data_IF_700613473619
#
_entry.id   IF_700613473619
#
_cell.length_a   1.000
_cell.length_b   1.000
_cell.length_c   1.000
_cell.angle_alpha   90.00
_cell.angle_beta   90.00
_cell.angle_gamma   90.00
#
_symmetry.space_group_name_H-M   'P 1'
#
loop_
_entity.id
_entity.type
_entity.pdbx_description
1 polymer ?
#
# COMPACT_ATOMS: atom_id res chain seq x y z
N UNK A 1 53.49 9.47 -36.48
CA UNK A 1 52.32 8.52 -35.57
C UNK A 1 52.79 8.56 -34.20
N UNK A 2 53.57 9.47 -33.16
CA UNK A 2 53.60 9.71 -31.98
C UNK A 2 52.84 10.61 -31.76
N UNK A 3 51.79 11.45 -31.98
CA UNK A 3 51.52 12.60 -31.48
C UNK A 3 49.57 12.46 -30.67
N UNK A 4 49.24 11.34 -31.41
CA UNK A 4 47.69 10.61 -30.96
C UNK A 4 47.54 9.76 -29.48
N UNK A 5 48.78 9.58 -29.39
CA UNK A 5 49.40 8.54 -28.06
C UNK A 5 49.39 9.41 -26.79
N UNK A 6 49.79 10.85 -27.10
CA UNK A 6 50.27 11.75 -25.64
C UNK A 6 48.98 12.47 -25.05
N UNK A 7 47.43 12.48 -26.26
CA UNK A 7 46.65 12.82 -25.94
C UNK A 7 45.53 11.65 -25.34
N UNK A 8 45.35 10.32 -25.83
CA UNK A 8 44.89 9.59 -24.90
C UNK A 8 45.25 9.13 -22.97
N UNK A 9 46.30 9.49 -23.30
CA UNK A 9 47.21 8.80 -21.73
C UNK A 9 46.59 10.41 -20.72
N UNK A 10 46.54 11.52 -21.39
CA UNK A 10 46.21 12.97 -20.53
C UNK A 10 44.42 12.73 -20.47
N UNK A 11 43.83 11.97 -21.44
CA UNK A 11 42.48 11.94 -20.97
C UNK A 11 42.18 10.78 -19.88
N UNK A 12 43.24 9.45 -19.92
CA UNK A 12 42.59 8.79 -18.41
C UNK A 12 43.17 9.08 -17.52
N UNK A 13 44.25 9.95 -17.76
CA UNK A 13 44.88 10.38 -16.44
C UNK A 13 43.93 11.55 -15.62
N UNK A 14 42.85 12.22 -16.59
CA UNK A 14 42.07 13.53 -16.32
C UNK A 14 40.51 12.65 -15.84
N UNK A 15 40.27 11.54 -16.39
CA UNK A 15 39.21 10.71 -15.83
C UNK A 15 39.30 10.21 -14.41
N UNK A 16 40.75 9.55 -13.94
CA UNK A 16 40.90 9.22 -12.84
C UNK A 16 41.10 10.13 -11.28
N UNK A 17 40.43 11.46 -11.96
CA UNK A 17 40.55 12.40 -11.11
C UNK A 17 39.35 12.67 -10.25
N UNK A 18 37.95 12.26 -11.37
CA UNK A 18 37.11 12.61 -11.10
C UNK A 18 36.16 11.42 -10.64
N UNK A 19 36.66 10.69 -10.24
CA UNK A 19 35.83 9.66 -9.19
C UNK A 19 36.09 9.98 -8.19
N UNK A 20 34.48 10.13 -7.67
CA UNK A 20 34.62 10.74 -6.40
C UNK A 20 35.35 9.57 -5.00
N UNK A 21 36.01 10.21 -4.33
CA UNK A 21 36.67 9.42 -2.64
C UNK A 21 35.68 8.55 -2.63
N UNK A 22 36.31 6.81 -3.12
CA UNK A 22 35.11 6.31 -2.64
C UNK A 22 35.10 5.62 -1.05
N UNK A 23 33.61 6.51 -0.93
CA UNK A 23 32.98 6.58 0.65
C UNK A 23 33.81 5.11 1.30
N UNK A 24 34.02 5.32 2.11
CA UNK A 24 34.52 4.42 2.91
C UNK A 24 33.50 3.48 3.71
N UNK A 25 32.84 2.59 3.04
CA UNK A 25 31.85 1.71 3.62
C UNK A 25 31.89 1.63 4.88
N UNK A 26 30.99 2.22 5.67
CA UNK A 26 30.89 2.12 7.27
C UNK A 26 30.62 0.67 7.62
N UNK A 27 31.42 0.04 8.28
CA UNK A 27 31.71 -1.19 8.90
C UNK A 27 30.20 -1.83 9.10
N UNK A 28 30.25 -3.37 8.41
CA UNK A 28 28.52 -4.22 8.05
C UNK A 28 28.03 -4.07 9.05
N UNK A 29 28.06 -3.86 10.42
CA UNK A 29 27.65 -3.82 11.51
C UNK A 29 26.60 -2.75 11.89
N UNK A 30 27.22 -1.39 11.00
CA UNK A 30 25.95 -0.57 11.32
C UNK A 30 24.94 -0.09 10.63
N UNK A 31 24.52 -0.85 9.77
CA UNK A 31 23.49 -0.36 8.60
C UNK A 31 22.14 -0.67 9.52
N UNK A 32 21.10 0.11 9.80
CA UNK A 32 19.83 -0.30 9.99
C UNK A 32 19.22 -1.51 9.82
N UNK A 33 18.30 -1.67 10.10
CA UNK A 33 17.60 -2.92 9.61
C UNK A 33 16.55 -3.08 10.27
N UNK A 34 15.04 -4.05 9.51
CA UNK A 34 13.91 -4.45 10.22
C UNK A 34 13.18 -3.22 10.54
N UNK A 35 12.94 -1.76 9.51
CA UNK A 35 12.65 -1.07 10.13
C UNK A 35 10.84 -0.74 9.99
N UNK A 36 10.28 -1.27 10.78
CA UNK A 36 8.64 -0.48 10.45
C UNK A 36 8.19 0.45 10.87
N UNK A 37 7.51 0.96 10.57
CA UNK A 37 6.48 2.53 10.91
C UNK A 37 4.92 2.35 10.96
N UNK A 38 4.74 2.61 12.31
CA UNK A 38 3.01 2.58 12.99
C UNK A 38 2.75 4.24 12.79
N UNK A 39 1.64 4.11 13.05
CA UNK A 39 0.73 5.71 13.13
C UNK A 39 0.54 5.95 14.97
N UNK A 40 0.75 6.92 15.00
CA UNK A 40 0.17 7.70 16.56
C UNK A 40 -0.56 8.28 16.54
N UNK A 41 -2.22 8.47 16.31
CA UNK A 41 -3.11 9.27 16.26
C UNK A 41 -3.21 10.52 17.43
N UNK A 42 -3.58 11.89 16.44
CA UNK A 42 -3.92 12.93 17.29
C UNK A 42 -3.98 13.10 19.12
N UNK A 43 -3.37 13.23 19.37
CA UNK A 43 -4.20 13.71 21.19
C UNK A 43 -3.59 15.27 21.39
N UNK A 44 -3.76 15.49 22.65
CA UNK A 44 -3.11 17.00 23.50
C UNK A 44 -2.02 17.53 23.31
N UNK A 45 -1.06 16.51 23.05
CA UNK A 45 0.44 16.17 23.19
C UNK A 45 1.03 16.41 21.45
N UNK A 46 -0.14 15.81 20.71
CA UNK A 46 0.29 15.99 19.09
C UNK A 46 -0.90 15.77 18.83
N UNK A 47 -0.83 17.12 18.02
CA UNK A 47 -2.83 17.45 17.89
C UNK A 47 -2.41 17.31 15.90
N UNK A 48 -1.06 16.93 15.70
CA UNK A 48 -0.97 16.27 13.87
C UNK A 48 -0.62 14.50 14.01
N UNK A 49 -0.50 14.14 14.96
CA UNK A 49 -0.53 12.84 15.58
C UNK A 49 1.07 12.37 15.32
N UNK A 50 1.96 11.31 14.60
CA UNK A 50 2.82 10.87 14.85
C UNK A 50 3.33 9.74 14.13
N UNK A 51 4.43 9.43 13.65
CA UNK A 51 4.97 7.74 13.35
C UNK A 51 5.73 7.68 14.17
N UNK A 52 5.76 6.48 15.00
CA UNK A 52 6.67 5.63 15.72
C UNK A 52 7.33 4.83 14.56
N UNK A 53 9.10 4.80 14.76
CA UNK A 53 9.92 3.90 13.88
C UNK A 53 10.02 3.15 14.62
N UNK A 54 10.22 1.84 14.25
CA UNK A 54 10.91 0.89 15.03
C UNK A 54 12.36 0.24 14.38
N UNK A 55 13.34 0.02 14.30
CA UNK A 55 14.38 -0.13 13.88
C UNK A 55 15.08 -1.24 14.78
N UNK A 56 16.14 -1.59 13.46
CA UNK A 56 17.92 -2.61 14.32
C UNK A 56 18.78 -1.93 14.18
N UNK A 57 19.75 -1.77 14.67
CA UNK A 57 21.26 -1.51 14.72
C UNK A 57 21.94 -2.54 15.45
N UNK A 58 22.70 -3.53 15.04
CA UNK A 58 23.78 -4.37 15.89
C UNK A 58 24.95 -3.58 16.60
N UNK A 59 25.54 -2.57 15.78
CA UNK A 59 26.73 -2.06 16.75
C UNK A 59 26.67 -0.68 16.11
N UNK A 60 25.17 -0.14 16.53
CA UNK A 60 25.44 1.23 16.59
C UNK A 60 26.83 2.08 17.55
N UNK A 61 27.67 2.49 16.93
CA UNK A 61 28.81 3.41 17.81
C UNK A 61 28.48 4.79 18.97
N UNK A 62 28.81 4.44 20.05
CA UNK A 62 29.63 5.87 20.62
C UNK A 62 30.08 7.14 19.61
N UNK A 63 29.90 8.00 19.98
CA UNK A 63 30.82 9.49 19.57
C UNK A 63 31.80 9.39 20.09
N UNK A 64 32.82 9.54 19.75
CA UNK A 64 33.97 9.79 20.37
C UNK A 64 35.32 11.28 20.07
N UNK A 65 36.02 11.86 20.38
CA UNK A 65 36.61 12.82 20.11
C UNK A 65 37.13 12.64 18.50
N UNK A 66 37.15 11.78 17.79
CA UNK A 66 37.47 11.94 16.18
C UNK A 66 36.30 11.52 15.32
N UNK A 67 35.42 10.97 16.07
CA UNK A 67 34.60 10.30 15.09
C UNK A 67 32.45 10.72 15.84
N UNK A 68 32.50 11.57 14.73
CA UNK A 68 30.81 11.65 15.20
C UNK A 68 29.50 11.38 14.69
N UNK A 69 28.89 10.19 15.16
CA UNK A 69 28.34 8.91 14.68
C UNK A 69 26.63 9.57 14.81
N UNK A 70 25.62 9.80 13.71
CA UNK A 70 24.49 10.21 13.68
C UNK A 70 23.73 8.79 13.24
N UNK A 71 22.53 9.14 13.91
CA UNK A 71 21.76 7.97 13.16
C UNK A 71 20.57 9.41 12.18
N UNK A 72 20.75 8.90 10.92
CA UNK A 72 19.50 9.88 9.91
C UNK A 72 18.32 9.37 9.55
N UNK A 73 17.33 9.96 9.44
CA UNK A 73 16.13 9.68 8.93
C UNK A 73 15.73 10.49 7.95
N UNK A 74 15.70 9.67 6.92
CA UNK A 74 14.75 10.25 5.48
C UNK A 74 13.30 10.48 5.74
N UNK A 75 12.71 11.05 5.10
CA UNK A 75 10.89 10.72 5.14
C UNK A 75 10.63 10.96 3.53
N UNK A 76 10.21 10.58 2.82
CA UNK A 76 9.16 10.75 1.17
C UNK A 76 7.63 10.73 1.37
N UNK A 77 6.90 12.16 0.74
CA UNK A 77 5.67 12.20 0.89
C UNK A 77 5.16 11.93 -0.78
N UNK A 78 4.26 11.22 -0.73
CA UNK A 78 3.38 10.29 -1.41
C UNK A 78 4.60 9.46 -2.15
N UNK A 79 3.77 8.70 -3.38
CA UNK A 79 4.67 7.64 -4.17
C UNK A 79 5.88 8.41 -4.59
N UNK A 80 5.70 9.08 -5.56
CA UNK A 80 6.47 9.92 -6.34
C UNK A 80 7.14 10.81 -5.81
N UNK A 81 7.13 10.92 -4.77
CA UNK A 81 8.05 12.52 -4.04
C UNK A 81 9.49 12.46 -3.85
N UNK A 82 9.87 13.46 -3.50
CA UNK A 82 11.46 12.94 -3.39
C UNK A 82 11.76 12.66 -1.76
N UNK A 83 13.19 12.40 -1.51
CA UNK A 83 13.56 12.04 -0.08
C UNK A 83 14.07 13.55 0.28
N UNK A 84 13.77 13.50 2.17
CA UNK A 84 13.62 14.84 2.70
C UNK A 84 14.85 14.09 4.11
N UNK A 85 15.18 15.09 4.59
CA UNK A 85 16.00 15.09 6.15
C UNK A 85 14.75 15.24 6.87
N UNK A 86 14.37 14.04 7.60
CA UNK A 86 13.14 14.10 8.78
C UNK A 86 13.50 14.55 9.67
N UNK A 87 15.06 13.75 10.23
CA UNK A 87 15.76 14.05 11.20
C UNK A 87 17.24 13.22 11.40
N UNK A 88 17.73 14.21 12.55
CA UNK A 88 19.38 13.25 12.38
C UNK A 88 20.10 13.68 13.95
N UNK A 89 20.11 12.99 14.88
CA UNK A 89 20.34 12.72 16.22
C UNK A 89 21.36 12.28 16.13
N UNK A 90 22.36 12.52 17.62
CA UNK A 90 23.74 11.93 17.34
C UNK A 90 23.40 10.31 17.81
N UNK A 91 24.44 9.45 17.74
CA UNK A 91 24.36 7.64 18.46
C UNK A 91 23.83 8.23 19.76
N UNK A 92 24.74 8.96 20.41
CA UNK A 92 24.67 8.92 22.08
C UNK A 92 23.39 9.10 22.70
N UNK A 93 23.16 10.05 22.13
CA UNK A 93 21.17 10.27 22.45
C UNK A 93 20.67 8.89 22.13
N UNK A 94 20.74 8.47 20.65
CA UNK A 94 20.03 7.51 20.23
C UNK A 94 20.22 5.89 21.19
N UNK A 95 21.22 5.94 21.76
CA UNK A 95 21.77 4.62 22.35
C UNK A 95 20.94 5.37 24.34
N UNK A 96 21.30 6.11 24.54
CA UNK A 96 20.95 6.48 26.12
C UNK A 96 19.28 6.60 25.96
N UNK A 97 18.35 7.42 24.76
CA UNK A 97 17.20 7.59 24.85
C UNK A 97 15.76 6.78 24.24
N UNK A 98 16.79 6.35 22.70
CA UNK A 98 15.53 5.44 22.26
C UNK A 98 15.66 3.71 21.92
N UNK A 99 16.48 3.67 22.55
CA UNK A 99 17.41 1.89 22.57
C UNK A 99 16.06 1.41 23.72
N UNK A 100 15.12 1.04 23.39
CA UNK A 100 14.71 -0.20 23.97
C UNK A 100 15.30 -2.04 24.62
N UNK A 101 15.71 -1.92 23.63
CA UNK A 101 16.16 -3.22 23.92
C UNK A 101 17.66 -3.16 23.32
N UNK A 102 18.88 -4.56 23.51
CA UNK A 102 20.17 -4.12 22.69
C UNK A 102 19.63 -4.21 21.26
N UNK A 103 20.14 -3.03 20.33
CA UNK A 103 20.21 -2.61 19.10
C UNK A 103 18.76 -2.75 18.30
N UNK A 104 17.95 -2.30 19.30
CA UNK A 104 16.40 -2.35 19.04
C UNK A 104 16.02 -0.66 19.70
N UNK A 105 16.02 -0.05 18.52
CA UNK A 105 15.66 1.24 18.51
C UNK A 105 13.85 1.58 18.87
N UNK A 106 13.12 2.70 19.27
CA UNK A 106 12.11 3.36 18.78
C UNK A 106 12.36 4.99 18.81
N UNK A 107 11.69 5.17 18.01
CA UNK A 107 12.19 6.41 17.32
C UNK A 107 10.88 7.66 17.01
N UNK A 108 10.37 8.42 17.81
CA UNK A 108 8.66 8.86 17.42
C UNK A 108 9.28 10.00 16.59
N UNK A 109 8.83 10.27 15.37
CA UNK A 109 8.99 11.17 14.53
C UNK A 109 7.38 11.84 14.49
N UNK A 110 7.56 13.05 15.28
CA UNK A 110 6.49 14.42 15.04
C UNK A 110 5.94 15.01 14.11
N UNK A 111 4.92 14.93 13.42
CA UNK A 111 4.62 15.41 11.99
C UNK A 111 4.88 17.36 12.57
N UNK A 112 6.00 17.77 12.55
CA UNK A 112 5.69 19.51 12.72
C UNK A 112 5.90 19.94 10.65
N UNK A 113 4.81 20.56 11.09
CA UNK A 113 4.47 21.98 10.09
C UNK A 113 3.22 21.30 9.11
N UNK A 114 2.68 22.01 8.26
CA UNK A 114 1.62 21.44 6.71
C UNK A 114 1.28 19.90 6.73
N UNK A 115 2.10 19.31 7.12
CA UNK A 115 1.65 17.69 7.29
C UNK A 115 0.87 17.09 8.65
N UNK A 116 -0.20 18.01 8.69
CA UNK A 116 -1.29 17.66 9.72
C UNK A 116 -1.65 16.12 9.04
N UNK A 117 -1.52 15.08 10.20
CA UNK A 117 -1.99 13.99 9.89
C UNK A 117 -2.98 13.39 9.43
N UNK A 118 -3.97 13.46 8.19
CA UNK A 118 -4.68 13.26 7.82
C UNK A 118 -5.16 12.01 7.57
N UNK A 119 -4.62 10.84 7.32
CA UNK A 119 -4.37 9.71 7.72
C UNK A 119 -4.17 9.01 6.01
N UNK A 120 -4.37 10.16 5.27
CA UNK A 120 -4.52 10.06 3.70
C UNK A 120 -3.36 10.04 2.52
N UNK A 121 -2.06 10.41 3.21
CA UNK A 121 -0.90 10.47 2.46
C UNK A 121 -0.25 9.59 3.04
N UNK A 122 0.30 8.91 1.85
CA UNK A 122 1.74 7.64 1.94
C UNK A 122 3.16 8.89 2.67
N UNK A 123 3.41 7.85 3.46
CA UNK A 123 4.56 8.72 4.07
C UNK A 123 5.47 7.86 4.06
N UNK A 124 6.72 7.71 3.81
CA UNK A 124 7.89 6.51 3.56
C UNK A 124 9.18 6.83 4.55
N UNK A 125 9.16 6.26 5.28
CA UNK A 125 10.78 6.17 5.98
C UNK A 125 11.82 5.22 5.90
N UNK A 126 13.29 5.84 5.87
CA UNK A 126 14.32 5.04 5.25
C UNK A 126 15.39 5.32 6.67
N UNK A 127 15.89 5.21 7.09
CA UNK A 127 17.62 5.04 7.99
C UNK A 127 18.30 4.60 7.57
N UNK A 128 19.31 5.21 8.05
CA UNK A 128 20.89 5.03 7.99
C UNK A 128 21.53 5.97 9.36
N UNK A 129 22.97 5.39 9.28
CA UNK A 129 24.03 5.89 10.12
C UNK A 129 24.90 6.60 9.23
N UNK A 130 25.45 7.87 9.64
CA UNK A 130 26.30 8.63 9.31
C UNK A 130 27.72 9.24 10.72
N UNK A 131 28.81 9.28 9.87
CA UNK A 131 29.83 9.75 10.59
C UNK A 131 30.22 10.71 9.52
N UNK A 132 30.42 11.40 10.83
CA UNK A 132 31.12 12.81 10.57
C UNK A 132 32.69 12.89 11.40
N UNK A 133 33.82 13.09 10.66
CA UNK A 133 35.02 13.29 11.70
C UNK A 133 35.08 14.26 12.44
N UNK A 134 36.44 15.08 13.47
CA UNK A 134 36.46 15.29 14.32
C UNK A 134 35.91 17.53 13.85
N UNK A 135 35.89 17.70 12.81
CA UNK A 135 35.43 19.02 12.18
C UNK A 135 33.98 18.86 12.10
N UNK A 136 33.12 18.12 11.89
CA UNK A 136 32.02 17.98 11.42
C UNK A 136 31.83 17.71 9.89
N UNK A 137 33.03 17.28 9.47
CA UNK A 137 33.07 16.98 7.45
C UNK A 137 32.30 15.22 7.48
N UNK A 138 31.96 15.07 6.43
CA UNK A 138 31.09 13.86 5.97
C UNK A 138 32.03 12.78 5.85
N UNK A 139 32.59 12.19 6.74
CA UNK A 139 33.73 10.84 6.85
C UNK A 139 32.82 9.46 6.54
N UNK A 140 31.63 9.43 6.24
CA UNK A 140 31.48 8.41 5.83
C UNK A 140 29.56 7.38 6.15
N UNK A 141 29.13 6.74 5.38
CA UNK A 141 27.73 6.09 5.43
C UNK A 141 27.94 4.95 5.71
N UNK A 142 26.37 4.14 6.35
CA UNK A 142 25.92 2.60 6.38
C UNK A 142 25.26 3.13 5.17
N UNK A 143 24.73 1.42 4.39
CA UNK A 143 23.28 1.41 3.26
C UNK A 143 22.19 1.60 4.54
N UNK A 144 21.45 2.29 3.44
CA UNK A 144 19.97 2.57 4.14
C UNK A 144 19.32 1.05 4.59
N UNK A 145 18.60 1.59 5.48
CA UNK A 145 17.42 0.23 5.89
C UNK A 145 16.40 0.01 4.59
N UNK A 146 15.63 -1.26 4.84
CA UNK A 146 14.65 -1.23 4.09
C UNK A 146 13.46 0.02 4.34
N UNK A 147 12.61 0.54 3.28
CA UNK A 147 11.79 1.12 3.02
C UNK A 147 10.43 0.73 4.16
N UNK A 148 10.01 2.01 5.41
CA UNK A 148 8.81 1.27 6.17
C UNK A 148 7.83 2.58 5.55
N UNK A 149 6.17 2.56 5.72
CA UNK A 149 5.52 3.34 4.96
C UNK A 149 4.18 3.56 6.06
N UNK A 150 3.53 4.70 6.45
CA UNK A 150 2.39 4.90 6.67
C UNK A 150 1.62 5.84 6.38
N UNK A 151 -0.07 5.33 6.11
CA UNK A 151 -0.75 6.21 5.67
C UNK A 151 -0.81 5.53 3.94
N UNK A 152 -1.80 5.81 3.57
CA UNK A 152 -2.84 4.69 2.00
C UNK A 152 -1.39 4.62 0.91
N UNK A 153 -0.84 3.36 0.90
CA UNK A 153 -0.25 2.89 0.08
C UNK A 153 -0.98 2.40 -2.29
N UNK A 154 -1.27 4.13 -2.27
CA UNK A 154 -1.74 3.36 -3.61
C UNK A 154 -0.77 3.97 -5.14
N UNK A 155 -1.02 3.87 -6.08
CA UNK A 155 -0.96 4.51 -7.22
C UNK A 155 -1.22 6.26 -7.34
N UNK A 156 -0.43 7.16 -7.96
CA UNK A 156 -0.97 8.42 -8.05
C UNK A 156 -2.38 8.89 -8.46
N UNK A 157 -2.46 8.05 -9.34
CA UNK A 157 -3.89 8.40 -10.35
C UNK A 157 -4.99 8.16 -9.38
N UNK A 158 -5.15 6.85 -8.35
CA UNK A 158 -5.80 6.37 -7.64
C UNK A 158 -6.15 7.23 -6.30
N UNK A 159 -5.19 8.23 -6.08
CA UNK A 159 -5.02 8.73 -4.81
C UNK A 159 -6.11 9.53 -4.44
N UNK A 160 -7.02 10.52 -5.24
CA UNK A 160 -8.43 11.09 -4.88
C UNK A 160 -9.61 10.31 -4.81
N UNK A 161 -9.47 9.24 -5.23
CA UNK A 161 -10.92 8.49 -4.67
C UNK A 161 -10.56 7.30 -3.55
N UNK A 162 -9.28 7.01 -3.43
CA UNK A 162 -8.58 6.59 -2.14
C UNK A 162 -8.43 7.54 -0.84
N UNK A 163 -8.18 9.07 -1.32
CA UNK A 163 -8.84 9.94 0.32
C UNK A 163 -10.26 9.76 0.45
N UNK A 164 -11.42 9.60 -0.51
CA UNK A 164 -12.72 9.40 -0.15
C UNK A 164 -12.93 7.69 0.39
N UNK A 165 -12.23 6.75 -0.01
CA UNK A 165 -12.48 5.51 0.59
C UNK A 165 -12.11 5.95 1.84
N UNK A 166 -11.38 6.52 2.43
CA UNK A 166 -10.63 6.91 3.85
C UNK A 166 -11.81 7.36 4.90
N UNK A 167 -12.76 8.72 3.97
CA UNK A 167 -13.23 9.88 4.26
C UNK A 167 -14.55 9.12 4.64
N UNK A 168 -15.10 8.19 3.75
CA UNK A 168 -16.20 7.40 4.02
C UNK A 168 -16.16 6.32 5.21
N UNK A 169 -14.54 6.20 5.38
CA UNK A 169 -14.52 4.89 6.45
C UNK A 169 -14.95 3.38 5.84
N UNK A 170 -14.57 3.26 4.39
CA UNK A 170 -14.67 2.12 3.64
C UNK A 170 -13.40 1.52 3.39
N UNK A 171 -12.42 1.83 3.90
CA UNK A 171 -11.01 0.84 4.20
C UNK A 171 -11.61 -0.26 5.16
N UNK A 172 -11.51 -1.36 4.74
CA UNK A 172 -11.27 -2.21 5.82
C UNK A 172 -10.17 -2.95 6.28
N UNK A 173 -10.06 -3.54 8.04
CA UNK A 173 -9.19 -3.56 8.66
C UNK A 173 -7.94 -4.52 8.38
N UNK A 174 -8.69 -5.43 7.28
CA UNK A 174 -7.41 -6.11 6.42
C UNK A 174 -6.96 -5.78 5.92
N UNK A 175 -7.15 -4.75 5.39
CA UNK A 175 -6.65 -3.76 4.47
C UNK A 175 -5.40 -2.58 4.87
N UNK A 176 -5.74 -2.42 6.02
CA UNK A 176 -4.44 -1.82 6.93
C UNK A 176 -3.20 -1.75 6.68
N UNK A 177 -2.72 -0.61 6.47
CA UNK A 177 -1.09 -0.95 6.00
C UNK A 177 -0.66 -1.61 5.17
N UNK A 178 -1.56 -2.58 4.15
CA UNK A 178 -1.36 -2.90 2.85
C UNK A 178 -0.81 -2.16 1.62
N UNK A 179 0.12 -2.73 0.72
CA UNK A 179 0.22 -2.23 -0.51
C UNK A 179 -1.17 -2.39 -1.68
N UNK A 180 -1.39 -0.87 -1.34
CA UNK A 180 -2.91 -1.21 -2.51
C UNK A 180 -2.88 -1.41 -4.26
N UNK A 181 -1.36 -1.21 -4.36
CA UNK A 181 -1.22 -1.50 -5.88
C UNK A 181 -1.26 -3.47 -6.00
N UNK A 182 -1.09 -3.99 -5.17
CA UNK A 182 -1.41 -5.42 -5.37
C UNK A 182 -2.17 -5.78 -5.34
N UNK A 183 -2.43 -7.64 -5.93
CA UNK A 183 -3.75 -7.71 -6.38
C UNK A 183 -4.45 -7.83 -5.19
N UNK A 184 -6.00 -7.73 -4.71
CA UNK A 184 -6.42 -8.19 -4.24
C UNK A 184 -6.91 -9.45 -3.87
N UNK A 185 -7.19 -10.54 -2.90
CA UNK A 185 -7.38 -11.58 -2.46
C UNK A 185 -9.23 -11.39 -2.50
N UNK A 186 -9.95 -12.56 -2.78
CA UNK A 186 -11.59 -12.81 -2.27
C UNK A 186 -12.08 -12.49 -0.98
N UNK A 187 -10.86 -12.80 -0.10
CA UNK A 187 -11.67 -12.33 1.46
C UNK A 187 -11.24 -11.04 1.51
N UNK A 188 -10.16 -10.14 1.11
CA UNK A 188 -9.80 -8.42 1.30
C UNK A 188 -11.35 -8.18 0.22
N UNK A 189 -11.62 -8.54 -0.02
CA UNK A 189 -12.55 -8.28 -0.91
C UNK A 189 -13.99 -8.33 -0.64
N UNK A 190 -14.20 -9.31 -0.14
CA UNK A 190 -15.77 -10.19 0.70
C UNK A 190 -15.86 -8.74 1.84
N UNK A 191 -14.66 -8.72 2.70
CA UNK A 191 -14.30 -7.63 3.70
C UNK A 191 -14.94 -6.05 3.29
N UNK A 192 -14.14 -5.81 2.14
CA UNK A 192 -14.49 -4.58 1.54
C UNK A 192 -16.35 -4.25 1.42
N UNK A 193 -16.63 -5.48 0.68
CA UNK A 193 -18.28 -5.32 0.10
C UNK A 193 -19.22 -5.59 1.56
N UNK A 194 -18.79 -5.99 2.38
CA UNK A 194 -19.53 -5.77 4.05
C UNK A 194 -19.48 -4.63 4.35
N UNK A 195 -18.58 -4.54 4.77
CA UNK A 195 -18.11 -2.61 4.96
C UNK A 195 -18.76 -1.80 4.33
N UNK A 196 -18.93 -1.96 3.03
CA UNK A 196 -19.94 -1.43 2.35
C UNK A 196 -20.88 -1.50 2.46
N UNK A 197 -22.03 -2.44 2.85
CA UNK A 197 -22.90 -2.48 3.22
C UNK A 197 -23.45 -2.32 4.58
N UNK A 198 -22.57 -2.21 5.19
CA UNK A 198 -22.82 -1.66 6.92
C UNK A 198 -22.65 -0.37 6.87
N UNK A 199 -21.73 0.26 6.20
CA UNK A 199 -21.64 1.75 6.19
C UNK A 199 -22.58 2.29 6.03
N UNK A 200 -23.05 1.82 4.72
CA UNK A 200 -24.61 2.17 4.03
C UNK A 200 -25.85 2.10 5.07
N UNK A 201 -25.85 1.01 4.90
CA UNK A 201 -27.23 0.77 5.86
C UNK A 201 -27.25 1.22 7.27
N UNK A 202 -26.10 1.34 8.30
CA UNK A 202 -26.24 1.58 9.09
C UNK A 202 -26.42 0.15 10.36
N UNK A 203 -25.61 -1.10 9.37
CA UNK A 203 -26.69 -2.28 10.02
C UNK A 203 -25.37 -3.60 9.96
N UNK A 204 -25.51 -4.41 11.35
CA UNK A 204 -24.42 -5.04 11.20
C UNK A 204 -25.04 -6.63 11.25
N UNK A 205 -24.99 -6.95 10.14
CA UNK A 205 -25.37 -8.71 10.17
C UNK A 205 -24.98 -9.50 11.21
N UNK A 206 -25.95 -10.31 11.59
CA UNK A 206 -25.21 -11.83 12.09
C UNK A 206 -24.23 -13.12 11.13
N UNK A 207 -23.77 -13.54 11.35
CA UNK A 207 -22.84 -14.64 10.68
C UNK A 207 -23.85 -15.50 10.47
N UNK A 208 -23.66 -16.58 9.40
CA UNK A 208 -24.53 -18.03 8.98
C UNK A 208 -23.78 -18.64 10.27
N UNK A 209 -24.92 -19.73 11.10
CA UNK A 209 -24.70 -20.57 11.81
C UNK A 209 -25.50 -22.07 11.39
N UNK A 210 -24.67 -23.01 10.92
CA UNK A 210 -23.61 -23.56 10.28
C UNK A 210 -22.79 -22.94 10.22
N UNK A 211 -21.15 -22.59 10.19
CA UNK A 211 -20.41 -22.18 9.20
C UNK A 211 -20.35 -23.50 8.18
N UNK A 212 -20.90 -22.88 6.64
CA UNK A 212 -20.82 -24.19 5.62
C UNK A 212 -19.86 -24.31 4.99
N UNK A 213 -18.74 -23.57 5.46
CA UNK A 213 -17.16 -23.14 4.90
C UNK A 213 -15.99 -24.27 5.52
N UNK A 214 -15.14 -24.97 5.03
CA UNK A 214 -14.52 -25.78 5.77
C UNK A 214 -12.62 -25.22 5.50
N UNK A 215 -12.56 -23.81 4.51
CA UNK A 215 -11.44 -23.67 4.66
C UNK A 215 -11.24 -22.02 4.99
N UNK A 216 -12.63 -21.51 5.64
CA UNK A 216 -12.52 -20.18 6.27
C UNK A 216 -13.17 -20.08 7.75
N UNK A 217 -12.56 -19.81 8.83
CA UNK A 217 -13.69 -19.46 9.50
C UNK A 217 -14.09 -18.07 10.27
N UNK A 218 -13.38 -17.26 9.16
CA UNK A 218 -13.98 -15.15 9.20
C UNK A 218 -15.25 -14.68 9.38
N UNK A 219 -15.66 -14.27 10.87
CA UNK A 219 -16.70 -14.08 10.59
C UNK A 219 -17.47 -13.05 9.69
N UNK A 220 -16.34 -12.28 8.99
CA UNK A 220 -16.87 -11.25 7.82
C UNK A 220 -17.46 -12.11 7.17
N UNK A 221 -16.28 -12.96 6.52
CA UNK A 221 -17.35 -13.95 5.29
C UNK A 221 -18.41 -14.48 5.53
N UNK A 222 -18.93 -15.29 6.79
CA UNK A 222 -19.99 -15.59 7.31
C UNK A 222 -21.15 -14.61 6.84
N UNK A 223 -20.97 -13.30 7.44
CA UNK A 223 -21.67 -11.94 7.36
C UNK A 223 -22.19 -11.37 6.24
N UNK A 224 -21.27 -11.69 5.33
CA UNK A 224 -20.83 -11.35 3.73
C UNK A 224 -22.06 -12.87 3.10
N UNK A 225 -21.67 -13.51 3.34
CA UNK A 225 -22.32 -14.79 3.10
C UNK A 225 -24.21 -15.10 3.39
N UNK A 226 -24.61 -14.39 5.03
CA UNK A 226 -26.04 -14.41 5.33
C UNK A 226 -26.40 -13.27 4.29
N UNK A 227 -25.69 -12.61 4.16
CA UNK A 227 -26.95 -11.29 3.00
C UNK A 227 -26.70 -11.69 1.58
N UNK A 228 -25.98 -12.99 1.30
CA UNK A 228 -26.17 -13.20 -0.14
C UNK A 228 -25.29 -12.52 -1.06
N UNK A 229 -24.17 -11.68 -0.40
CA UNK A 229 -23.33 -10.73 -0.54
C UNK A 229 -22.22 -11.81 -1.43
N UNK A 230 -21.95 -12.65 -0.72
CA UNK A 230 -20.78 -13.73 -1.52
C UNK A 230 -21.33 -15.71 -1.55
N UNK A 231 -20.57 -15.59 -2.07
CA UNK A 231 -21.36 -17.66 -2.01
C UNK A 231 -19.93 -18.02 -2.39
N UNK A 232 -19.79 -19.62 -1.66
CA UNK A 232 -18.55 -20.26 -1.77
C UNK A 232 -18.19 -20.73 -3.59
N UNK A 233 -16.43 -21.03 -3.35
CA UNK A 233 -16.60 -21.58 -4.89
C UNK A 233 -17.53 -23.42 -4.61
N UNK A 234 -17.51 -23.91 -3.78
CA UNK A 234 -18.08 -24.96 -3.75
C UNK A 234 -19.16 -24.89 -2.72
N UNK A 235 -19.56 -26.12 -2.46
CA UNK A 235 -20.75 -26.04 -1.49
C UNK A 235 -20.09 -25.74 -0.11
N UNK A 236 -19.27 -26.26 -0.03
CA UNK A 236 -17.64 -26.29 1.18
C UNK A 236 -16.94 -25.46 1.38
N UNK A 237 -16.58 -25.02 0.30
CA UNK A 237 -15.04 -24.12 0.48
C UNK A 237 -15.35 -22.36 -0.06
N UNK A 238 -14.64 -21.50 0.69
CA UNK A 238 -14.29 -20.37 0.12
C UNK A 238 -13.60 -19.44 -0.87
N UNK A 239 -12.23 -20.15 -0.55
CA UNK A 239 -11.25 -19.97 -1.11
C UNK A 239 -10.41 -18.56 -1.02
N UNK A 240 -10.90 -18.50 0.37
CA UNK A 240 -9.99 -16.75 0.81
C UNK A 240 -8.88 -16.26 0.21
N UNK A 241 -8.09 -17.07 0.12
CA UNK A 241 -6.64 -16.24 -0.69
C UNK A 241 -6.44 -15.92 -2.19
N UNK A 242 -7.93 -17.02 -2.91
CA UNK A 242 -7.65 -16.76 -4.17
C UNK A 242 -8.25 -14.99 -4.55
N UNK A 243 -7.10 -14.97 -5.79
CA UNK A 243 -6.92 -13.88 -6.30
C UNK A 243 -8.98 -13.63 -7.29
N UNK A 244 -8.80 -12.57 -6.96
CA UNK A 244 -10.07 -11.95 -7.98
C UNK A 244 -9.81 -11.32 -9.14
N UNK A 245 -10.81 -11.65 -9.84
CA UNK A 245 -11.00 -10.78 -11.14
C UNK A 245 -11.91 -9.75 -11.07
N UNK A 246 -11.87 -8.97 -12.53
CA UNK A 246 -13.03 -8.08 -12.48
C UNK A 246 -14.36 -8.36 -12.56
N UNK A 247 -14.39 -9.21 -12.89
CA UNK A 247 -16.21 -10.05 -13.05
C UNK A 247 -17.00 -10.64 -11.82
N UNK A 248 -15.65 -11.30 -10.61
CA UNK A 248 -15.97 -11.24 -9.94
C UNK A 248 -16.18 -10.35 -8.77
N UNK A 249 -15.62 -8.95 -9.02
CA UNK A 249 -15.95 -8.06 -8.36
C UNK A 249 -16.95 -7.38 -8.58
N UNK A 250 -17.35 -7.16 -9.84
CA UNK A 250 -18.17 -6.65 -10.14
C UNK A 250 -19.78 -7.51 -9.54
N UNK A 251 -19.75 -8.85 -9.74
CA UNK A 251 -20.50 -9.85 -9.07
C UNK A 251 -20.90 -9.64 -7.62
N UNK A 252 -20.09 -9.64 -6.96
CA UNK A 252 -20.20 -8.91 -5.31
C UNK A 252 -20.80 -8.20 -4.83
N UNK A 253 -20.16 -6.86 -5.54
CA UNK A 253 -20.63 -5.56 -5.44
C UNK A 253 -22.00 -5.32 -5.95
N UNK A 254 -22.72 -6.03 -7.12
CA UNK A 254 -23.97 -6.05 -7.84
C UNK A 254 -24.94 -6.68 -6.79
N UNK A 255 -24.32 -8.28 -6.23
CA UNK A 255 -25.16 -8.35 -4.67
C UNK A 255 -25.09 -7.43 -3.75
N UNK A 256 -24.08 -6.89 -3.14
CA UNK A 256 -23.96 -5.82 -2.45
C UNK A 256 -25.32 -4.59 -2.38
N UNK A 257 -25.46 -3.94 -3.34
CA UNK A 257 -25.97 -3.46 -3.79
C UNK A 257 -27.74 -3.64 -3.89
N UNK A 258 -27.93 -4.65 -4.24
CA UNK A 258 -28.84 -5.89 -4.02
C UNK A 258 -29.24 -6.19 -2.45
N UNK A 259 -27.90 -5.72 -1.41
CA UNK A 259 -28.63 -6.26 -0.39
C UNK A 259 -29.05 -4.74 0.34
N UNK A 260 -28.05 -4.19 0.14
CA UNK A 260 -29.08 -3.01 0.25
C UNK A 260 -30.27 -2.21 -0.15
N UNK A 261 -30.58 -2.36 -1.20
CA UNK A 261 -31.79 -1.61 -1.95
C UNK A 261 -32.32 -2.72 -2.69
N UNK A 262 -33.00 -3.70 -1.89
CA UNK A 262 -33.78 -5.27 -2.85
C UNK A 262 -34.97 -4.84 -3.73
N UNK A 263 -35.20 -3.45 -3.19
CA UNK A 263 -36.31 -2.99 -4.17
C UNK A 263 -36.30 -2.26 -5.45
N UNK A 264 -34.62 -1.60 -5.50
CA UNK A 264 -34.25 -1.30 -6.30
C UNK A 264 -34.55 -1.92 -7.89
N UNK A 265 -34.66 -0.83 -9.19
CA UNK A 265 -34.47 -1.79 -10.56
C UNK A 265 -33.11 -1.65 -10.81
N UNK A 266 -33.22 -2.72 -11.16
CA UNK A 266 -31.64 -3.42 -11.56
C UNK A 266 -31.52 -4.07 -12.85
N UNK A 267 -32.41 -3.35 -13.91
CA UNK A 267 -33.01 -3.33 -15.05
C UNK A 267 -31.58 -3.34 -15.88
N UNK A 268 -31.12 -4.31 -16.70
CA UNK A 268 -29.91 -3.70 -18.03
C UNK A 268 -30.31 -3.20 -19.58
N UNK A 269 -31.75 -3.21 -19.64
CA UNK A 269 -32.30 -2.99 -20.73
C UNK A 269 -31.60 -1.61 -21.01
N UNK A 270 -30.85 -1.47 -22.73
CA UNK A 270 -30.33 -0.68 -23.33
C UNK A 270 -29.05 -0.87 -23.40
N UNK A 271 -28.29 -1.02 -22.11
CA UNK A 271 -26.97 -1.57 -21.90
C UNK A 271 -25.82 -2.17 -23.21
N UNK A 272 -25.00 -1.64 -23.78
CA UNK A 272 -24.57 -2.40 -25.08
C UNK A 272 -23.78 -3.78 -24.59
N UNK A 273 -23.44 -4.23 -25.39
CA UNK A 273 -22.66 -5.80 -25.03
C UNK A 273 -20.96 -5.38 -25.14
N UNK A 274 -20.39 -5.77 -24.19
CA UNK A 274 -19.02 -4.74 -24.46
C UNK A 274 -18.20 -5.59 -25.45
N UNK A 275 -16.91 -5.20 -25.92
CA UNK A 275 -16.03 -5.90 -27.22
C UNK A 275 -16.08 -7.51 -26.84
N UNK A 276 -15.88 -7.61 -25.42
CA UNK A 276 -14.95 -8.64 -24.98
C UNK A 276 -16.34 -9.62 -24.27
N UNK A 277 -17.15 -9.22 -24.68
CA UNK A 277 -18.54 -10.05 -23.76
C UNK A 277 -18.35 -11.37 -23.77
N UNK A 278 -18.18 -11.96 -25.27
CA UNK A 278 -17.98 -13.45 -24.76
C UNK A 278 -17.32 -14.09 -24.09
N UNK A 279 -16.30 -13.15 -23.68
CA UNK A 279 -14.94 -13.68 -22.55
C UNK A 279 -15.62 -13.30 -20.99
N UNK A 280 -16.96 -12.87 -21.00
CA UNK A 280 -17.47 -12.60 -19.81
C UNK A 280 -18.49 -13.82 -19.52
N UNK A 281 -18.51 -14.52 -18.24
CA UNK A 281 -18.98 -15.89 -18.06
C UNK A 281 -20.32 -15.93 -17.81
N UNK A 282 -21.58 -16.37 -17.90
CA UNK A 282 -22.87 -16.08 -18.01
C UNK A 282 -23.63 -15.76 -16.78
N UNK A 283 -22.95 -16.11 -16.03
CA UNK A 283 -23.47 -16.00 -14.33
C UNK A 283 -22.92 -14.40 -13.84
N UNK A 284 -21.94 -14.00 -14.55
CA UNK A 284 -21.65 -12.61 -14.79
C UNK A 284 -22.09 -11.20 -15.03
N UNK A 285 -22.58 -11.76 -16.45
CA UNK A 285 -23.21 -10.95 -17.51
C UNK A 285 -23.80 -9.70 -17.10
N UNK A 286 -25.01 -10.59 -16.18
CA UNK A 286 -26.66 -8.91 -15.85
C UNK A 286 -25.13 -8.12 -14.56
N UNK A 287 -24.40 -8.51 -14.13
CA UNK A 287 -23.72 -7.97 -12.90
C UNK A 287 -22.61 -6.70 -13.42
N UNK A 288 -21.91 -7.14 -14.57
CA UNK A 288 -20.70 -6.21 -15.03
C UNK A 288 -21.53 -5.32 -16.21
N UNK A 289 -22.62 -5.89 -16.80
CA UNK A 289 -23.63 -4.08 -17.66
C UNK A 289 -23.79 -3.88 -16.23
N UNK A 290 -24.66 -3.62 -15.43
CA UNK A 290 -25.00 -3.20 -14.36
C UNK A 290 -24.33 -1.85 -13.90
N UNK A 291 -23.14 -2.79 -13.62
CA UNK A 291 -22.01 -1.88 -12.54
C UNK A 291 -20.96 -0.57 -13.79
N UNK A 292 -21.67 -0.89 -15.70
CA UNK A 292 -21.47 -0.07 -15.99
C UNK A 292 -22.15 0.43 -16.34
N UNK A 293 -22.97 0.28 -16.25
CA UNK A 293 -25.02 0.77 -16.75
C UNK A 293 -24.17 2.63 -15.36
N UNK A 294 -23.65 2.00 -13.66
CA UNK A 294 -24.19 3.15 -13.15
C UNK A 294 -22.20 4.09 -13.06
N UNK A 295 -21.19 3.40 -13.92
CA UNK A 295 -20.21 4.06 -14.11
C UNK A 295 -18.82 3.51 -13.20
N UNK A 296 -19.52 2.15 -12.29
CA UNK A 296 -18.98 1.87 -10.83
C UNK A 296 -17.25 1.30 -11.85
N UNK A 297 -17.66 0.17 -12.36
CA UNK A 297 -16.80 -0.18 -12.94
C UNK A 297 -16.96 0.16 -14.98
N UNK A 298 -15.59 0.96 -15.14
CA UNK A 298 -15.76 1.63 -16.78
C UNK A 298 -14.41 0.10 -17.24
N UNK A 299 -15.00 0.03 -18.84
CA UNK A 299 -13.62 -0.27 -19.60
C UNK A 299 -12.71 0.08 -19.73
N UNK A 300 -11.96 -0.83 -20.41
CA UNK A 300 -10.58 0.41 -21.07
C UNK A 300 -11.01 1.46 -21.80
N UNK A 301 -9.85 2.12 -22.53
CA UNK A 301 -10.13 3.02 -23.09
C UNK A 301 -10.80 2.79 -25.22
N UNK A 302 -10.70 1.19 -25.08
CA UNK A 302 -11.62 0.94 -26.26
C UNK A 302 -12.85 0.46 -26.09
N UNK A 303 -13.10 0.88 -24.58
CA UNK A 303 -14.39 -0.08 -24.20
C UNK A 303 -14.28 -1.83 -23.43
N UNK A 304 -13.70 -2.35 -23.44
CA UNK A 304 -13.02 -4.09 -23.38
C UNK A 304 -13.28 -3.76 -21.61
N UNK A 305 -14.26 -4.78 -21.07
CA UNK A 305 -14.57 -5.02 -19.80
C UNK A 305 -13.28 -5.43 -18.76
N UNK A 306 -12.68 -6.55 -19.75
CA UNK A 306 -11.43 -7.28 -19.17
C UNK A 306 -11.62 -8.28 -17.87
N UNK A 307 -12.27 -9.20 -18.23
CA UNK A 307 -13.49 -10.06 -17.48
C UNK A 307 -12.32 -10.58 -16.20
N UNK A 308 -11.52 -11.13 -16.99
CA UNK A 308 -10.40 -12.33 -16.21
C UNK A 308 -9.58 -13.26 -17.90
N UNK A 309 -8.52 -13.19 -17.29
CA UNK A 309 -7.53 -13.92 -18.33
C UNK A 309 -8.12 -14.86 -19.04
N UNK A 310 -7.57 -15.08 -20.38
CA UNK A 310 -8.49 -16.45 -21.12
C UNK A 310 -7.39 -17.54 -21.52
N UNK A 311 -5.76 -16.66 -21.22
CA UNK A 311 -4.82 -17.49 -21.90
C UNK A 311 -3.76 -16.97 -20.56
N UNK A 312 -2.58 -18.00 -20.93
CA UNK A 312 -1.24 -18.36 -19.81
C UNK A 312 -0.36 -16.44 -19.98
N UNK A 313 -0.70 -15.78 -20.95
CA UNK A 313 -0.33 -14.93 -21.83
C UNK A 313 -0.74 -13.72 -20.54
N UNK A 314 -1.98 -13.65 -20.78
CA UNK A 314 -3.00 -12.60 -19.85
C UNK A 314 -2.67 -13.17 -18.49
N UNK A 315 -2.64 -14.02 -17.86
CA UNK A 315 -2.60 -14.94 -16.43
C UNK A 315 -1.34 -13.76 -16.27
N UNK A 316 -0.25 -13.88 -17.11
CA UNK A 316 1.21 -13.63 -16.57
C UNK A 316 1.23 -12.44 -16.38
N UNK A 317 0.44 -11.43 -17.32
CA UNK A 317 0.78 -10.09 -17.53
C UNK A 317 -0.39 -9.58 -16.16
N UNK A 318 -1.53 -10.31 -15.74
CA UNK A 318 -2.28 -9.43 -14.36
C UNK A 318 -3.43 -9.30 -15.36
N UNK A 319 -4.03 -9.33 -16.57
CA UNK A 319 -5.16 -9.06 -17.52
C UNK A 319 -6.25 -9.28 -16.76
N UNK A 320 -7.59 -8.21 -16.46
CA UNK A 320 -8.96 -8.74 -15.86
C UNK A 320 -8.64 -9.08 -14.06
N UNK A 321 -7.61 -9.35 -13.36
CA UNK A 321 -7.05 -8.73 -11.94
C UNK A 321 -7.55 -7.51 -11.20
N UNK A 322 -8.04 -7.45 -10.19
CA UNK A 322 -8.11 -6.33 -9.12
C UNK A 322 -7.14 -6.16 -8.55
N UNK A 323 -6.79 -4.98 -8.54
CA UNK A 323 -5.84 -4.61 -7.17
C UNK A 323 -6.57 -4.54 -5.97
N UNK A 324 -6.06 -4.17 -4.92
CA UNK A 324 -6.67 -3.28 -3.47
C UNK A 324 -6.91 -2.12 -4.16
N UNK A 325 -6.59 -0.87 -4.40
CA UNK A 325 -6.68 0.31 -5.19
C UNK A 325 -7.86 0.37 -6.03
N UNK A 326 -8.21 -0.43 -7.16
CA UNK A 326 -9.11 -0.69 -7.95
C UNK A 326 -10.28 -1.25 -7.44
N UNK A 327 -10.20 -1.72 -5.94
CA UNK A 327 -11.50 -2.29 -5.58
C UNK A 327 -12.01 -1.70 -5.00
N UNK A 328 -11.00 -0.20 -3.78
CA UNK A 328 -11.45 0.46 -3.09
C UNK A 328 -11.89 1.69 -3.92
N UNK A 329 -11.70 2.24 -5.15
CA UNK A 329 -12.14 2.85 -5.86
C UNK A 329 -13.34 2.16 -6.52
N UNK A 330 -13.74 1.16 -6.80
CA UNK A 330 -15.48 0.62 -6.89
C UNK A 330 -15.85 0.69 -6.07
N UNK A 331 -15.59 0.46 -4.81
CA UNK A 331 -16.67 0.51 -3.69
C UNK A 331 -16.75 1.77 -3.17
N UNK A 332 -16.19 2.87 -3.47
CA UNK A 332 -15.91 4.54 -3.43
C UNK A 332 -17.40 4.78 -4.03
N UNK A 333 -17.23 4.87 -5.23
CA UNK A 333 -18.29 4.83 -6.99
C UNK A 333 -19.52 4.31 -6.86
N UNK A 334 -19.68 2.90 -5.81
CA UNK A 334 -20.50 2.39 -5.61
C UNK A 334 -21.24 2.97 -4.30
N UNK A 335 -20.66 3.56 -3.47
CA UNK A 335 -21.32 4.24 -2.36
C UNK A 335 -21.44 5.63 -2.78
N UNK A 336 -21.19 6.46 -3.57
CA UNK A 336 -21.13 7.72 -4.23
C UNK A 336 -22.67 7.10 -5.23
N UNK A 337 -22.90 6.17 -5.63
CA UNK A 337 -23.60 5.88 -6.57
C UNK A 337 -25.02 5.73 -6.07
N UNK A 338 -25.44 5.18 -4.68
CA UNK A 338 -26.65 4.76 -4.74
C UNK A 338 -27.26 5.17 -2.72
#
# INVERSE_FOLDING_TARGET
>A
MFKKVKYLLLIFALLLTLLPPAALAASSGTAPYDLQASLIDPDETRPHGSALLTFKIDNLPRSDATKNWYVYIEKKVGADGPWYKANEVSSDEFLDYYQTSTGVFQFEQLWVEDYAWDGRTLVSFRVKAILYDETFSFAGESAWSNTASVGVQGSSWALPELQKAMEYGLIPDILAGKDLTQPITREEFCELALLLYEKTTDKTPAPVSPNPFTDTTNPRILKAFALGITQGTSATTFTPNKLINRQECATMLFRTIKAIAPSADYSIAGVPDFPDQKDIDSWAAESTKYMSKLGIIKGDDKGYFMPKATTTGQEASGYGTATREAALLMSVRTYDAI
#
